data_IF_706246259387
#
_entry.id   IF_706246259387
#
_cell.length_a   1.000
_cell.length_b   1.000
_cell.length_c   1.000
_cell.angle_alpha   90.00
_cell.angle_beta   90.00
_cell.angle_gamma   90.00
#
_symmetry.space_group_name_H-M   'P 1'
#
loop_
_entity.id
_entity.type
_entity.pdbx_description
1 polymer ?
#
# COMPACT_ATOMS: atom_id res chain seq x y z
N UNK A 1 8.86 -12.49 32.27
CA UNK A 1 8.64 -13.07 30.96
C UNK A 1 8.92 -12.82 30.26
N UNK A 2 9.39 -14.06 29.58
CA UNK A 2 9.97 -14.21 28.64
C UNK A 2 10.30 -13.42 27.60
N UNK A 3 10.90 -13.02 26.26
CA UNK A 3 11.31 -11.86 25.21
C UNK A 3 9.99 -12.48 24.63
N UNK A 4 9.80 -13.65 23.91
CA UNK A 4 9.05 -13.82 22.83
C UNK A 4 7.49 -13.75 23.25
N UNK A 5 6.97 -13.68 24.86
CA UNK A 5 5.26 -13.25 25.29
C UNK A 5 5.62 -11.66 25.04
N UNK A 6 6.37 -10.84 25.16
CA UNK A 6 6.48 -9.44 25.38
C UNK A 6 6.29 -9.08 24.26
N UNK A 7 7.20 -9.55 22.79
CA UNK A 7 6.87 -9.31 21.35
C UNK A 7 5.77 -10.00 20.96
N UNK A 8 4.59 -10.88 21.37
CA UNK A 8 3.57 -11.45 21.20
C UNK A 8 2.57 -10.59 21.54
N UNK A 9 2.53 -10.26 22.81
CA UNK A 9 1.70 -9.12 23.33
C UNK A 9 1.68 -8.31 22.96
N UNK A 10 2.91 -7.03 22.91
CA UNK A 10 2.47 -6.15 21.78
C UNK A 10 2.14 -5.83 20.81
N UNK A 11 2.21 -7.03 19.63
CA UNK A 11 2.13 -7.07 18.43
C UNK A 11 0.64 -7.55 18.49
N UNK A 12 -0.10 -8.00 18.97
CA UNK A 12 -1.53 -8.23 19.69
C UNK A 12 -2.33 -6.84 19.60
N UNK A 13 -1.45 -6.29 20.85
CA UNK A 13 -2.39 -4.64 21.33
C UNK A 13 -2.03 -3.70 19.96
N UNK A 14 -0.84 -3.73 18.95
CA UNK A 14 -0.48 -3.00 17.68
C UNK A 14 -1.94 -2.91 17.20
N UNK A 15 -1.94 -4.62 16.32
CA UNK A 15 -3.04 -5.04 15.56
C UNK A 15 -4.19 -4.26 16.29
N UNK A 16 -4.62 -4.84 17.41
CA UNK A 16 -6.07 -4.39 18.00
C UNK A 16 -6.04 -3.27 18.01
N UNK A 17 -5.20 -1.78 18.39
CA UNK A 17 -5.22 -0.35 18.28
C UNK A 17 -5.37 -0.31 16.77
N UNK A 18 -5.07 -0.54 15.82
CA UNK A 18 -5.29 -0.29 14.36
C UNK A 18 -6.61 -1.15 13.66
N UNK A 19 -7.28 -2.06 14.50
CA UNK A 19 -8.31 -2.81 14.15
C UNK A 19 -9.12 -2.88 15.19
N UNK A 20 -9.98 -1.76 15.36
CA UNK A 20 -10.98 -1.54 16.47
C UNK A 20 -12.14 -2.44 15.39
N UNK A 21 -13.17 -3.07 16.06
CA UNK A 21 -13.80 -3.91 15.41
C UNK A 21 -15.16 -3.31 15.15
N UNK A 22 -15.03 -2.08 15.62
CA UNK A 22 -16.51 -1.14 14.89
C UNK A 22 -15.98 -0.41 13.52
N UNK A 23 -14.77 0.27 13.37
CA UNK A 23 -13.96 0.77 12.28
C UNK A 23 -14.54 -0.29 11.11
N UNK A 24 -13.57 -1.53 11.77
CA UNK A 24 -13.56 -2.82 10.94
C UNK A 24 -15.01 -3.09 9.87
N UNK A 25 -16.03 -2.96 10.82
CA UNK A 25 -17.49 -2.82 10.82
C UNK A 25 -18.20 -2.16 9.48
N UNK A 26 -17.83 -0.92 10.31
CA UNK A 26 -18.24 0.29 9.62
C UNK A 26 -17.69 0.25 8.06
N UNK A 27 -16.05 0.42 7.81
CA UNK A 27 -15.49 0.23 6.35
C UNK A 27 -16.13 -0.86 5.47
N UNK A 28 -16.60 -2.12 6.23
CA UNK A 28 -16.93 -3.20 5.65
C UNK A 28 -18.11 -2.33 4.96
N UNK A 29 -19.57 -2.32 5.96
CA UNK A 29 -20.34 -1.84 5.26
C UNK A 29 -20.64 -0.58 3.84
N UNK A 30 -19.76 0.51 4.30
CA UNK A 30 -19.35 1.40 3.38
C UNK A 30 -19.11 0.79 2.22
N UNK A 31 -18.20 -0.11 2.07
CA UNK A 31 -17.48 -0.59 0.96
C UNK A 31 -18.52 -1.41 -0.06
N UNK A 32 -20.03 -2.49 1.06
CA UNK A 32 -20.77 -2.81 0.23
C UNK A 32 -21.65 -2.12 -0.27
N UNK A 33 -22.11 -0.96 0.62
CA UNK A 33 -23.09 0.40 -0.17
C UNK A 33 -22.35 1.02 -1.36
N UNK A 34 -21.16 1.58 -1.16
CA UNK A 34 -20.29 1.36 -2.24
C UNK A 34 -20.35 1.06 -3.70
N UNK A 35 -20.03 -0.08 -3.09
CA UNK A 35 -19.82 -1.70 -4.34
C UNK A 35 -21.41 -1.22 -5.17
N UNK A 36 -22.38 -1.55 -4.43
CA UNK A 36 -23.71 -1.34 -5.03
C UNK A 36 -24.60 -0.60 -5.96
N UNK A 37 -23.26 0.83 -5.26
CA UNK A 37 -23.79 1.80 -6.06
C UNK A 37 -23.04 2.60 -7.18
N UNK A 38 -21.82 1.48 -7.44
CA UNK A 38 -20.89 1.51 -8.59
C UNK A 38 -21.55 0.58 -9.80
N UNK A 39 -22.69 -0.42 -9.03
CA UNK A 39 -23.23 -1.75 -9.95
C UNK A 39 -24.50 -0.98 -10.75
N UNK A 40 -25.36 -0.42 -9.96
CA UNK A 40 -26.07 0.99 -10.44
C UNK A 40 -25.40 1.66 -11.08
N UNK A 41 -24.40 2.48 -11.14
CA UNK A 41 -23.74 3.30 -12.14
C UNK A 41 -23.73 2.56 -13.12
N UNK A 42 -23.44 1.53 -13.30
CA UNK A 42 -23.10 1.14 -14.31
C UNK A 42 -24.01 0.63 -15.58
N UNK A 43 -25.19 0.26 -14.23
CA UNK A 43 -26.27 0.05 -15.23
C UNK A 43 -26.77 0.91 -16.01
N UNK A 44 -26.92 1.74 -15.00
CA UNK A 44 -27.40 3.09 -15.81
C UNK A 44 -26.74 3.74 -16.79
N UNK A 45 -25.28 3.75 -16.97
CA UNK A 45 -24.48 4.13 -17.84
C UNK A 45 -24.63 3.15 -19.01
N UNK A 46 -25.55 2.07 -19.19
CA UNK A 46 -25.15 1.09 -20.11
C UNK A 46 -24.05 0.65 -20.43
N UNK A 47 -23.05 0.40 -19.49
CA UNK A 47 -21.75 -0.06 -19.00
C UNK A 47 -21.52 -1.64 -20.21
N UNK A 48 -20.57 -1.26 -21.25
CA UNK A 48 -20.33 -2.77 -22.18
C UNK A 48 -19.60 -3.25 -22.03
N UNK A 49 -19.61 -4.79 -21.28
CA UNK A 49 -18.43 -5.33 -20.88
C UNK A 49 -17.29 -6.02 -22.11
N UNK A 50 -18.50 -5.92 -23.18
CA UNK A 50 -17.64 -6.56 -24.32
C UNK A 50 -16.69 -5.69 -24.92
N UNK A 51 -17.15 -4.39 -24.65
CA UNK A 51 -16.18 -3.59 -25.53
C UNK A 51 -14.60 -3.54 -24.68
N UNK A 52 -14.68 -3.77 -23.01
CA UNK A 52 -14.05 -3.56 -22.10
C UNK A 52 -12.58 -4.98 -22.47
N UNK A 53 -13.32 -5.50 -22.67
CA UNK A 53 -12.67 -6.82 -22.60
C UNK A 53 -12.51 -7.62 -24.52
N UNK A 54 -12.65 -6.38 -25.40
CA UNK A 54 -12.53 -7.09 -26.53
C UNK A 54 -11.08 -8.11 -27.25
N UNK A 55 -10.85 -8.33 -27.83
CA UNK A 55 -9.87 -9.72 -27.99
C UNK A 55 -9.15 -9.15 -29.53
N UNK A 56 -9.37 -8.21 -29.70
CA UNK A 56 -8.31 -7.71 -30.98
C UNK A 56 -6.83 -7.38 -30.48
N UNK A 57 -5.90 -8.02 -31.37
CA UNK A 57 -4.61 -7.88 -30.59
C UNK A 57 -3.81 -6.51 -30.47
N UNK A 58 -4.87 -5.63 -31.27
CA UNK A 58 -4.47 -3.97 -30.78
C UNK A 58 -5.19 -3.68 -29.40
N UNK A 59 -6.33 -4.60 -29.56
CA UNK A 59 -7.17 -4.04 -27.98
C UNK A 59 -6.57 -5.04 -27.03
N UNK A 60 -5.77 -5.88 -26.66
CA UNK A 60 -5.40 -6.61 -26.03
C UNK A 60 -4.18 -5.95 -25.41
N UNK A 61 -3.23 -5.49 -25.84
CA UNK A 61 -2.39 -4.22 -25.29
C UNK A 61 -3.08 -2.92 -24.75
N UNK A 62 -4.15 -2.90 -25.07
CA UNK A 62 -5.09 -1.70 -24.75
C UNK A 62 -5.64 -2.07 -22.79
N UNK A 63 -6.35 -3.13 -23.39
CA UNK A 63 -6.88 -3.65 -22.37
C UNK A 63 -6.49 -4.10 -21.26
N UNK A 64 -4.87 -4.57 -21.50
CA UNK A 64 -3.56 -5.14 -20.70
C UNK A 64 -3.38 -3.60 -19.85
N UNK A 65 -3.17 -2.63 -20.80
CA UNK A 65 -2.60 -1.02 -20.05
C UNK A 65 -3.79 -0.47 -19.05
N UNK A 66 -5.39 -0.65 -19.38
CA UNK A 66 -6.39 -0.11 -18.53
C UNK A 66 -6.74 -0.94 -17.20
N UNK A 67 -5.97 -2.49 -17.28
CA UNK A 67 -6.46 -3.39 -16.23
C UNK A 67 -5.28 -3.30 -15.52
N UNK A 68 -3.80 -2.78 -15.61
CA UNK A 68 -2.53 -2.12 -14.89
C UNK A 68 -3.12 -1.26 -14.58
N UNK A 69 -3.54 -0.14 -14.86
CA UNK A 69 -3.52 1.41 -14.51
C UNK A 69 -4.69 1.36 -13.47
N UNK A 70 -5.76 -0.04 -13.35
CA UNK A 70 -6.91 -0.22 -12.80
C UNK A 70 -6.39 -0.58 -11.46
N UNK A 71 -5.06 -1.61 -11.81
CA UNK A 71 -4.76 -2.45 -10.49
C UNK A 71 -3.44 -1.27 -9.76
N UNK A 72 -3.03 -0.83 -10.19
CA UNK A 72 -2.25 0.41 -9.85
C UNK A 72 -3.15 1.56 -8.48
N UNK A 73 -3.82 1.65 -9.30
CA UNK A 73 -5.10 2.86 -8.83
C UNK A 73 -5.70 2.00 -7.87
N UNK A 74 -5.71 0.38 -7.40
CA UNK A 74 -5.97 -0.10 -6.22
C UNK A 74 -5.32 0.10 -5.40
N UNK A 75 -4.25 -0.11 -5.46
CA UNK A 75 -2.81 -0.62 -4.90
C UNK A 75 -2.67 0.96 -4.32
N UNK A 76 -2.39 1.90 -5.00
CA UNK A 76 -2.46 3.23 -4.07
C UNK A 76 -3.46 3.55 -3.09
N UNK A 77 -4.87 3.21 -3.43
CA UNK A 77 -5.63 3.50 -2.12
C UNK A 77 -5.19 2.47 -0.92
N UNK A 78 -5.22 1.33 -1.61
CA UNK A 78 -4.54 0.36 0.13
C UNK A 78 -3.67 0.84 0.56
N UNK A 79 -2.44 1.19 0.04
CA UNK A 79 -1.21 1.76 0.61
C UNK A 79 -1.49 3.29 1.08
N UNK A 80 -2.27 3.75 0.72
CA UNK A 80 -3.16 5.33 1.54
C UNK A 80 -3.66 4.98 2.64
N UNK A 81 -4.53 3.75 2.30
CA UNK A 81 -5.12 3.69 3.89
C UNK A 81 -3.76 3.17 5.16
N UNK A 82 -3.36 1.77 4.64
CA UNK A 82 -2.22 1.36 5.29
C UNK A 82 -1.43 2.58 5.91
N UNK A 83 -0.78 3.52 5.09
CA UNK A 83 0.42 4.70 5.56
C UNK A 83 -0.64 5.52 6.42
N UNK A 84 -2.09 5.53 6.42
CA UNK A 84 -2.30 6.77 6.99
C UNK A 84 -2.88 5.97 8.77
N UNK A 85 -3.28 4.85 8.32
CA UNK A 85 -3.39 3.92 9.77
C UNK A 85 -2.54 3.66 10.48
N UNK A 86 -1.19 3.46 10.03
CA UNK A 86 0.21 3.20 10.61
C UNK A 86 0.75 4.37 11.26
N UNK A 87 0.85 5.35 10.78
CA UNK A 87 1.06 6.77 10.85
C UNK A 87 0.05 7.14 12.33
N UNK A 88 -1.57 6.89 12.36
CA UNK A 88 -2.10 7.26 13.54
C UNK A 88 -1.88 5.94 14.72
N UNK A 89 -1.44 4.86 14.48
CA UNK A 89 -1.19 4.08 15.55
C UNK A 89 0.06 4.32 16.02
N UNK A 90 1.37 4.93 15.78
CA UNK A 90 1.94 5.04 16.14
C UNK A 90 2.29 6.53 16.81
N UNK A 91 1.57 7.35 16.54
CA UNK A 91 1.38 8.37 17.60
C UNK A 91 0.57 8.30 18.59
N UNK A 92 -0.80 7.23 18.39
CA UNK A 92 -1.22 6.45 19.73
C UNK A 92 -0.29 5.56 20.74
N UNK A 93 0.61 4.93 20.19
CA UNK A 93 1.75 4.79 20.89
C UNK A 93 2.54 5.83 21.92
N UNK A 94 3.07 6.82 21.72
CA UNK A 94 3.44 8.07 21.81
C UNK A 94 2.31 9.05 22.86
N UNK A 95 1.27 8.99 22.42
CA UNK A 95 0.34 9.78 23.30
C UNK A 95 -0.64 9.16 24.60
N UNK A 96 -0.33 7.62 24.31
CA UNK A 96 -1.08 6.77 25.43
C UNK A 96 -0.27 6.37 26.49
N UNK A 97 -0.96 6.81 27.48
CA UNK A 97 -0.01 6.69 28.79
C UNK A 97 0.07 4.83 29.29
N UNK A 98 -0.58 3.88 29.09
CA UNK A 98 -0.78 2.65 29.24
C UNK A 98 0.28 1.86 27.84
N UNK A 99 0.52 2.74 26.03
CA UNK A 99 1.45 2.18 25.34
C UNK A 99 2.65 2.74 25.80
N UNK A 100 3.10 3.83 26.66
CA UNK A 100 3.69 4.48 26.63
C UNK A 100 5.08 3.36 27.60
N UNK A 101 4.30 2.85 28.62
CA UNK A 101 4.83 1.91 29.60
C UNK A 101 5.62 0.72 29.06
N UNK A 102 5.09 0.45 28.39
CA UNK A 102 4.79 -1.01 27.48
C UNK A 102 6.35 -0.85 26.25
N UNK A 103 6.04 -0.01 25.54
CA UNK A 103 7.10 0.37 24.53
C UNK A 103 8.64 0.66 25.03
N UNK A 104 9.15 1.38 25.88
CA UNK A 104 10.33 1.44 26.39
C UNK A 104 10.73 -0.29 27.00
N UNK A 105 10.01 -1.67 26.99
CA UNK A 105 10.16 -2.70 27.77
C UNK A 105 10.67 -3.71 26.55
N UNK A 106 10.24 -3.10 25.29
CA UNK A 106 10.53 -3.75 24.03
C UNK A 106 11.90 -3.51 23.41
N UNK A 107 12.59 -4.84 23.01
CA UNK A 107 13.50 -4.31 21.93
C UNK A 107 13.59 -3.37 20.94
N UNK A 108 13.97 -2.80 19.90
CA UNK A 108 14.26 -1.60 18.70
C UNK A 108 13.65 -2.43 17.37
N UNK A 109 14.08 -3.85 17.48
CA UNK A 109 13.97 -4.85 16.51
C UNK A 109 12.48 -5.10 16.35
N UNK A 110 12.14 -5.77 17.31
CA UNK A 110 10.67 -6.36 18.03
C UNK A 110 9.94 -5.52 18.18
N UNK A 111 9.65 -4.12 17.90
CA UNK A 111 9.08 -3.25 17.78
C UNK A 111 8.59 -2.94 16.28
N UNK A 112 10.12 -2.92 15.54
CA UNK A 112 9.90 -2.08 13.97
C UNK A 112 9.10 -3.89 13.58
N UNK A 113 9.50 -5.07 13.78
CA UNK A 113 8.67 -5.93 12.68
C UNK A 113 7.25 -5.87 13.63
N UNK A 114 7.01 -5.57 15.23
CA UNK A 114 5.99 -5.66 15.32
C UNK A 114 4.51 -4.66 14.73
N UNK A 115 5.07 -3.16 13.92
CA UNK A 115 4.80 -2.37 13.29
C UNK A 115 4.32 -3.23 11.79
N UNK A 116 5.68 -3.60 11.49
CA UNK A 116 5.31 -4.20 9.93
C UNK A 116 4.08 -5.28 9.88
N UNK A 117 4.24 -6.38 11.16
CA UNK A 117 3.08 -7.42 11.30
C UNK A 117 1.95 -6.35 10.91
N UNK A 118 1.73 -5.75 11.57
CA UNK A 118 0.37 -4.98 11.80
C UNK A 118 -0.01 -4.16 11.25
N UNK A 119 0.61 -3.45 10.36
CA UNK A 119 0.32 -2.85 8.80
C UNK A 119 0.31 -4.23 8.04
N UNK A 120 1.03 -5.22 7.95
CA UNK A 120 0.63 -6.23 6.97
C UNK A 120 -0.76 -7.00 7.38
N UNK A 121 -1.24 -6.78 8.54
CA UNK A 121 -2.29 -7.09 8.55
C UNK A 121 -3.65 -6.11 8.33
N UNK A 122 -3.15 -4.53 8.19
CA UNK A 122 -4.13 -4.10 7.74
C UNK A 122 -4.44 -3.67 6.46
N UNK A 123 -3.20 -3.58 5.48
CA UNK A 123 -2.97 -4.34 4.14
C UNK A 123 -4.03 -5.41 3.69
N UNK A 124 -3.89 -6.71 4.50
CA UNK A 124 -4.66 -7.36 3.76
C UNK A 124 -5.97 -7.16 3.85
N UNK A 125 -6.50 -6.87 5.34
CA UNK A 125 -7.37 -6.84 5.77
C UNK A 125 -8.09 -5.51 4.36
N UNK A 126 -7.62 -4.72 3.65
CA UNK A 126 -7.76 -3.82 3.06
C UNK A 126 -7.98 -3.83 1.91
N UNK A 127 -7.38 -5.45 1.43
CA UNK A 127 -7.65 -6.00 0.09
C UNK A 127 -8.61 -6.89 0.21
N UNK A 128 -9.01 -7.55 1.58
CA UNK A 128 -10.55 -8.14 1.38
C UNK A 128 -11.39 -7.62 1.33
N UNK A 129 -11.37 -6.03 2.01
CA UNK A 129 -12.60 -5.09 1.73
C UNK A 129 -12.63 -5.13 0.13
N UNK A 130 -11.46 -4.39 -0.44
CA UNK A 130 -11.74 -4.18 -1.60
C UNK A 130 -12.39 -5.54 -2.87
N UNK A 131 -11.57 -6.82 -2.56
CA UNK A 131 -12.53 -7.61 -3.03
C UNK A 131 -13.55 -7.89 -2.86
N UNK A 132 -14.62 -7.58 -1.64
CA UNK A 132 -16.10 -7.98 -1.31
C UNK A 132 -16.70 -6.82 -1.78
N UNK A 133 -15.77 -5.50 -1.81
CA UNK A 133 -16.61 -4.41 -3.03
C UNK A 133 -16.65 -4.86 -4.20
N UNK A 134 -15.71 -5.21 -5.06
CA UNK A 134 -15.51 -5.96 -6.08
C UNK A 134 -16.88 -6.91 -6.78
N UNK A 135 -16.90 -7.52 -5.52
CA UNK A 135 -17.71 -9.31 -5.93
C UNK A 135 -19.56 -8.93 -5.74
N UNK A 136 -19.49 -7.62 -5.07
CA UNK A 136 -20.93 -6.92 -4.55
C UNK A 136 -20.96 -5.78 -6.07
N UNK A 137 -20.44 -5.88 -6.59
CA UNK A 137 -20.46 -5.02 -8.12
C UNK A 137 -20.86 -5.73 -8.92
N UNK A 138 -20.48 -7.12 -8.85
CA UNK A 138 -20.42 -8.00 -9.81
C UNK A 138 -22.22 -9.00 -9.93
N UNK A 139 -22.20 -8.87 -8.08
CA UNK A 139 -23.61 -9.18 -7.56
C UNK A 139 -24.54 -8.08 -7.98
N UNK A 140 -24.62 -7.00 -7.97
CA UNK A 140 -25.57 -6.16 -8.15
C UNK A 140 -26.03 -6.29 -9.95
N UNK A 141 -24.68 -6.12 -10.85
CA UNK A 141 -25.20 -6.22 -12.16
C UNK A 141 -25.38 -7.77 -12.49
N UNK A 142 -25.39 -8.66 -11.71
CA UNK A 142 -26.10 -9.53 -12.22
C UNK A 142 -26.92 -9.59 -11.66
N UNK A 143 -27.75 -9.58 -10.56
CA UNK A 143 -29.19 -8.78 -10.31
C UNK A 143 -29.93 -7.87 -11.23
N UNK A 144 -29.61 -7.07 -11.92
CA UNK A 144 -30.13 -6.24 -12.51
C UNK A 144 -29.95 -6.74 -14.21
N UNK A 145 -29.80 -7.99 -14.33
CA UNK A 145 -29.46 -8.76 -15.26
C UNK A 145 -28.68 -8.08 -16.87
N UNK A 146 -27.88 -7.06 -16.09
CA UNK A 146 -27.22 -6.29 -17.20
C UNK A 146 -26.26 -7.81 -17.79
N UNK A 147 -25.25 -8.49 -17.38
CA UNK A 147 -24.53 -9.01 -18.03
C UNK A 147 -24.74 -10.65 -17.47
N UNK A 148 -25.42 -11.58 -17.04
CA UNK A 148 -25.95 -12.43 -16.27
C UNK A 148 -24.52 -13.38 -16.27
N UNK A 149 -23.65 -13.82 -15.13
CA UNK A 149 -22.36 -14.71 -15.62
C UNK A 149 -21.10 -14.47 -16.59
N UNK A 150 -21.64 -13.57 -17.39
CA UNK A 150 -20.40 -13.00 -18.57
C UNK A 150 -18.89 -12.94 -17.40
N UNK A 151 -19.05 -12.09 -16.52
CA UNK A 151 -18.33 -11.55 -15.84
C UNK A 151 -17.32 -12.47 -15.44
N UNK A 152 -17.83 -13.80 -14.85
CA UNK A 152 -17.06 -14.92 -14.77
C UNK A 152 -16.08 -15.44 -15.65
N UNK A 153 -16.52 -15.93 -16.69
CA UNK A 153 -16.50 -16.28 -17.79
C UNK A 153 -14.85 -15.30 -18.27
N UNK A 154 -15.36 -13.69 -18.13
CA UNK A 154 -13.94 -13.27 -18.35
C UNK A 154 -12.57 -12.89 -17.51
N UNK A 155 -13.45 -13.21 -16.47
CA UNK A 155 -12.23 -13.45 -15.13
C UNK A 155 -11.34 -14.87 -15.01
N UNK A 156 -12.10 -15.49 -15.46
CA UNK A 156 -11.39 -16.75 -15.66
C UNK A 156 -10.10 -16.66 -16.51
N UNK A 157 -11.07 -16.40 -17.95
CA UNK A 157 -9.98 -16.01 -18.92
C UNK A 157 -8.75 -15.04 -18.81
N UNK A 158 -8.91 -14.01 -17.72
CA UNK A 158 -7.50 -13.19 -17.30
C UNK A 158 -7.01 -13.65 -16.71
N UNK A 159 -6.93 -15.05 -15.81
CA UNK A 159 -6.76 -15.80 -14.95
C UNK A 159 -5.78 -16.40 -15.73
N UNK A 160 -6.29 -17.22 -16.76
CA UNK A 160 -5.62 -18.42 -17.50
C UNK A 160 -4.40 -17.30 -18.24
N UNK A 161 -4.76 -16.03 -18.99
CA UNK A 161 -3.46 -15.21 -19.36
C UNK A 161 -2.07 -14.62 -18.66
N UNK A 162 -2.37 -15.23 -17.16
CA UNK A 162 -1.17 -14.32 -16.29
C UNK A 162 -0.04 -15.66 -16.16
N UNK A 163 0.70 -15.34 -16.56
CA UNK A 163 1.85 -16.31 -16.15
C UNK A 163 2.13 -15.97 -14.68
N UNK A 164 2.17 -17.01 -14.10
CA UNK A 164 3.01 -17.22 -12.40
C UNK A 164 4.30 -16.42 -12.26
N UNK A 165 5.21 -16.61 -13.16
CA UNK A 165 6.43 -15.55 -13.10
C UNK A 165 5.91 -14.07 -13.01
N UNK A 166 5.24 -13.98 -13.74
CA UNK A 166 4.97 -12.48 -13.86
C UNK A 166 4.44 -12.04 -12.61
N UNK A 167 3.10 -12.58 -11.87
CA UNK A 167 2.58 -12.37 -10.90
C UNK A 167 3.65 -12.34 -9.75
N UNK A 168 4.23 -13.55 -9.16
CA UNK A 168 5.51 -13.39 -8.53
C UNK A 168 6.25 -12.26 -8.60
N UNK A 169 7.09 -11.78 -9.70
CA UNK A 169 7.28 -10.61 -9.49
C UNK A 169 6.77 -9.29 -9.14
N UNK A 170 5.98 -9.20 -9.53
CA UNK A 170 4.23 -8.09 -9.66
C UNK A 170 4.32 -8.02 -7.66
N UNK A 171 4.19 -8.95 -7.86
CA UNK A 171 4.05 -9.60 -5.78
C UNK A 171 4.89 -9.08 -4.77
N UNK A 172 6.10 -9.52 -5.32
CA UNK A 172 7.59 -9.14 -4.70
C UNK A 172 7.73 -7.88 -4.82
N UNK A 173 7.65 -7.20 -5.68
CA UNK A 173 7.70 -5.68 -6.11
C UNK A 173 6.71 -4.74 -4.88
N UNK A 174 5.64 -4.95 -5.25
CA UNK A 174 4.70 -4.72 -3.89
C UNK A 174 4.97 -4.84 -2.51
N UNK A 175 5.52 -6.11 -1.46
CA UNK A 175 5.87 -6.27 -0.98
C UNK A 175 6.64 -5.63 -0.66
N UNK A 176 8.12 -5.48 -1.22
CA UNK A 176 8.85 -4.23 -1.09
C UNK A 176 8.51 -2.93 -1.37
N UNK A 177 7.69 -2.69 -1.76
CA UNK A 177 7.02 -1.43 -2.14
C UNK A 177 6.36 -1.24 -0.64
N UNK A 178 5.88 -1.62 -0.23
CA UNK A 178 4.84 -1.58 1.10
C UNK A 178 5.94 -1.37 2.57
N UNK A 179 6.86 -2.13 2.26
CA UNK A 179 8.06 -2.59 3.24
C UNK A 179 8.82 -0.95 3.49
N UNK A 180 8.86 -0.05 2.69
CA UNK A 180 9.84 0.81 2.30
C UNK A 180 8.69 2.28 2.69
N UNK A 181 7.70 2.02 2.11
CA UNK A 181 6.50 3.07 2.79
C UNK A 181 6.18 2.94 4.52
N UNK A 182 5.93 1.53 4.92
CA UNK A 182 5.97 1.81 6.52
C UNK A 182 7.57 2.11 6.67
N UNK A 183 7.55 1.87 6.85
CA UNK A 183 9.58 2.13 7.22
C UNK A 183 9.70 3.80 7.05
N UNK A 184 9.45 4.44 5.84
CA UNK A 184 9.24 5.88 5.83
C UNK A 184 8.78 6.32 6.95
N UNK A 185 7.13 5.90 7.11
CA UNK A 185 6.01 6.28 8.07
C UNK A 185 6.59 6.42 9.39
N UNK A 186 7.17 5.33 9.40
CA UNK A 186 7.85 5.21 10.66
C UNK A 186 9.00 6.43 11.25
N UNK A 187 9.72 6.68 10.41
CA UNK A 187 10.71 7.84 10.48
C UNK A 187 10.16 8.97 10.71
N UNK A 188 8.99 9.16 9.86
CA UNK A 188 8.32 10.89 9.81
C UNK A 188 7.04 10.91 10.91
N UNK A 189 7.02 9.65 11.29
CA UNK A 189 5.95 9.43 13.02
C UNK A 189 6.70 10.06 13.86
N UNK A 190 7.86 9.86 14.18
CA UNK A 190 8.74 10.03 15.09
C UNK A 190 8.92 11.57 14.95
N UNK A 191 8.36 12.55 14.46
CA UNK A 191 8.08 13.94 14.26
C UNK A 191 7.18 14.48 14.65
N UNK A 192 6.42 13.79 14.73
CA UNK A 192 4.34 14.44 14.94
C UNK A 192 4.41 13.60 16.24
N UNK A 193 3.79 14.70 17.12
CA UNK A 193 3.39 14.71 18.58
C UNK A 193 1.37 14.86 18.67
N UNK A 194 1.10 14.60 17.59
CA UNK A 194 -0.49 14.74 18.47
C UNK A 194 -1.13 13.83 16.64
N UNK A 195 -1.77 13.36 17.50
CA UNK A 195 -2.91 12.82 15.53
C UNK A 195 -3.29 13.38 15.11
N UNK A 196 -3.63 14.78 15.15
CA UNK A 196 -3.89 15.92 14.54
C UNK A 196 -3.15 16.30 13.59
N UNK A 197 -2.22 16.25 14.01
CA UNK A 197 -0.70 17.03 13.01
C UNK A 197 -0.37 15.57 12.03
N UNK A 198 -0.93 14.28 12.42
CA UNK A 198 -0.48 12.77 11.54
C UNK A 198 -1.43 12.87 10.06
N UNK A 199 -2.27 13.38 9.94
CA UNK A 199 -3.29 13.46 9.07
C UNK A 199 -2.63 14.82 8.11
N UNK A 200 -1.77 15.32 8.44
CA UNK A 200 -1.12 16.95 6.57
C UNK A 200 0.33 16.33 6.96
N UNK A 201 0.75 15.16 7.60
CA UNK A 201 2.23 14.45 7.56
C UNK A 201 1.88 13.20 6.85
N UNK A 202 0.97 12.85 6.79
CA UNK A 202 0.45 11.31 5.81
C UNK A 202 0.39 11.94 4.31
N UNK A 203 0.01 13.17 4.39
CA UNK A 203 -0.03 13.38 3.18
C UNK A 203 1.38 13.72 2.39
N UNK A 204 2.17 14.42 3.04
CA UNK A 204 3.70 14.64 2.50
C UNK A 204 4.30 13.32 2.14
N UNK A 205 4.45 12.14 2.84
CA UNK A 205 4.28 10.67 2.24
C UNK A 205 4.13 10.13 1.12
N UNK A 206 2.53 10.96 1.28
CA UNK A 206 1.53 10.36 0.28
C UNK A 206 1.37 10.95 -1.05
N UNK A 207 1.96 12.36 -1.33
CA UNK A 207 2.34 13.14 -2.47
C UNK A 207 2.83 12.13 -3.41
N UNK A 208 3.75 11.95 -3.18
CA UNK A 208 4.34 10.97 -4.88
C UNK A 208 3.59 9.67 -5.15
N UNK A 209 2.67 9.30 -4.24
CA UNK A 209 1.82 7.95 -4.80
C UNK A 209 0.73 8.70 -5.63
N UNK A 210 0.25 10.10 -4.95
CA UNK A 210 -0.55 11.04 -5.59
C UNK A 210 -0.56 11.49 -6.93
N UNK A 211 0.87 11.58 -7.03
CA UNK A 211 1.38 11.83 -8.15
C UNK A 211 1.68 10.90 -8.83
N UNK A 212 1.89 9.81 -8.89
CA UNK A 212 1.53 8.35 -9.58
C UNK A 212 0.55 8.08 -9.94
N UNK A 213 -0.71 8.44 -9.19
CA UNK A 213 -1.92 8.16 -9.48
C UNK A 213 -2.63 9.08 -10.70
N UNK A 214 -2.03 10.16 -10.47
CA UNK A 214 -2.40 11.30 -11.55
C UNK A 214 -1.81 10.94 -13.03
N UNK A 215 -0.30 10.39 -12.92
CA UNK A 215 0.35 9.84 -14.18
C UNK A 215 -0.08 9.03 -14.67
N UNK A 216 -0.78 7.70 -13.87
CA UNK A 216 -1.53 6.62 -14.59
C UNK A 216 -2.84 7.33 -15.07
N UNK A 217 -3.79 7.98 -15.04
CA UNK A 217 -4.74 8.24 -14.88
C UNK A 217 -4.85 9.04 -16.17
N UNK A 218 -3.87 9.77 -16.74
CA UNK A 218 -3.22 10.33 -17.51
C UNK A 218 -3.39 9.88 -19.01
N UNK A 219 -3.99 10.16 -20.27
CA UNK A 219 -4.29 9.44 -21.42
C UNK A 219 -3.03 9.48 -22.09
N UNK A 220 -2.15 8.77 -21.75
CA UNK A 220 -0.43 8.53 -21.96
C UNK A 220 -0.38 7.11 -22.67
N UNK A 221 0.39 7.18 -23.96
CA UNK A 221 0.73 5.81 -24.75
C UNK A 221 1.59 4.65 -24.55
N UNK A 222 1.50 3.98 -24.43
CA UNK A 222 1.91 2.87 -23.88
C UNK A 222 3.83 3.17 -24.05
N UNK A 223 3.87 3.66 -25.04
CA UNK A 223 5.49 4.12 -25.23
C UNK A 223 6.24 5.37 -24.18
N UNK A 224 5.14 5.94 -24.17
CA UNK A 224 5.38 7.41 -22.78
C UNK A 224 5.40 6.80 -21.94
N UNK A 225 4.02 5.79 -21.09
CA UNK A 225 4.23 5.09 -20.42
C UNK A 225 5.36 4.42 -19.72
N UNK A 226 6.09 3.77 -20.42
CA UNK A 226 7.62 2.87 -20.23
C UNK A 226 8.09 3.66 -20.46
N UNK A 227 8.83 4.96 -20.69
CA UNK A 227 10.01 5.94 -20.66
C UNK A 227 9.72 6.23 -19.32
N UNK A 228 8.40 6.63 -19.41
CA UNK A 228 8.18 7.94 -17.74
C UNK A 228 8.52 6.21 -16.76
N UNK A 229 8.00 5.13 -16.50
CA UNK A 229 8.35 3.71 -15.60
C UNK A 229 9.55 3.82 -15.67
N UNK A 230 10.44 3.84 -16.70
CA UNK A 230 11.99 3.33 -16.48
C UNK A 230 12.68 4.43 -15.91
N UNK A 231 12.13 5.96 -15.86
CA UNK A 231 12.64 7.09 -15.30
C UNK A 231 12.26 6.68 -13.26
N UNK A 232 11.13 6.21 -13.14
CA UNK A 232 10.50 6.64 -11.79
C UNK A 232 11.21 5.38 -11.33
N UNK A 233 11.37 4.39 -12.00
CA UNK A 233 11.07 3.25 -11.27
C UNK A 233 12.96 3.58 -10.62
N UNK A 234 13.29 3.93 -10.39
CA UNK A 234 14.56 4.36 -9.52
C UNK A 234 14.77 5.57 -8.12
N UNK A 235 13.49 5.69 -7.98
CA UNK A 235 13.03 7.09 -7.43
C UNK A 235 12.41 6.39 -6.21
N UNK A 236 13.22 6.30 -4.64
CA UNK A 236 13.03 5.52 -3.49
C UNK A 236 11.34 5.42 -3.02
N UNK A 237 10.13 6.44 -2.80
CA UNK A 237 9.11 6.48 -2.92
C UNK A 237 8.03 5.65 -4.06
N UNK A 238 8.77 5.65 -5.09
CA UNK A 238 8.09 5.72 -6.42
C UNK A 238 8.18 4.07 -7.01
N UNK A 239 9.86 3.52 -6.54
CA UNK A 239 10.42 2.92 -7.32
C UNK A 239 9.82 1.41 -8.23
N UNK A 240 9.45 1.59 -6.85
CA UNK A 240 8.97 -0.32 -6.88
C UNK A 240 7.16 -0.24 -7.65
N UNK A 241 6.63 0.42 -7.62
CA UNK A 241 5.44 0.91 -8.25
C UNK A 241 5.80 1.14 -9.73
N UNK A 242 6.56 1.85 -10.31
CA UNK A 242 6.76 2.27 -11.43
C UNK A 242 7.56 0.64 -11.88
N UNK A 243 8.72 0.28 -11.12
CA UNK A 243 9.13 -1.23 -11.80
C UNK A 243 8.16 -2.19 -12.15
N UNK A 244 6.63 -2.41 -11.11
CA UNK A 244 6.02 -3.23 -11.56
C UNK A 244 5.13 -2.72 -12.71
N UNK A 245 5.25 -1.20 -13.12
CA UNK A 245 4.24 -0.88 -13.78
C UNK A 245 5.51 -1.58 -15.17
N UNK A 246 6.51 -0.54 -15.31
CA UNK A 246 7.53 -1.34 -16.48
C UNK A 246 7.80 -2.79 -16.63
N UNK A 247 7.47 -3.57 -15.50
CA UNK A 247 7.77 -5.33 -15.67
C UNK A 247 6.52 -5.45 -16.37
N UNK A 248 5.47 -5.12 -15.87
CA UNK A 248 4.02 -5.85 -17.06
C UNK A 248 3.96 -4.90 -18.30
N UNK A 249 4.84 -4.10 -18.55
CA UNK A 249 4.50 -3.19 -20.20
C UNK A 249 6.01 -4.27 -21.22
N UNK A 250 7.11 -4.29 -20.28
CA UNK A 250 8.06 -4.49 -21.12
C UNK A 250 9.16 -6.24 -20.61
N UNK A 251 8.35 -7.02 -19.47
CA UNK A 251 8.50 -8.00 -19.30
C UNK A 251 9.90 -8.16 -18.05
N UNK A 252 10.54 -8.87 -17.95
CA UNK A 252 11.86 -8.90 -17.11
C UNK A 252 12.83 -7.79 -17.89
N UNK A 253 13.75 -7.62 -17.53
CA UNK A 253 14.90 -6.01 -17.91
C UNK A 253 15.70 -6.35 -17.00
N UNK A 254 17.12 -5.85 -17.28
CA UNK A 254 18.20 -5.50 -16.69
C UNK A 254 17.66 -4.80 -15.61
N UNK A 255 16.89 -3.58 -15.97
CA UNK A 255 16.49 -2.15 -15.32
C UNK A 255 15.21 -2.56 -14.21
N UNK A 256 14.38 -3.85 -14.52
CA UNK A 256 13.71 -4.11 -13.33
C UNK A 256 14.37 -4.71 -12.33
N UNK A 257 15.81 -5.86 -12.78
CA UNK A 257 16.27 -6.60 -11.56
C UNK A 257 17.52 -5.26 -10.79
N UNK A 258 17.66 -3.83 -11.41
CA UNK A 258 18.57 -3.44 -10.37
C UNK A 258 17.51 -2.63 -9.54
N UNK A 259 15.96 -2.37 -10.25
CA UNK A 259 15.53 -1.56 -9.08
C UNK A 259 14.93 -2.58 -8.11
N UNK A 260 14.74 -3.89 -8.27
CA UNK A 260 14.90 -4.13 -7.10
C UNK A 260 15.94 -4.52 -6.45
N UNK A 261 17.03 -4.49 -6.43
CA UNK A 261 18.48 -4.65 -5.47
C UNK A 261 18.14 -3.11 -5.18
N UNK A 262 18.37 -1.71 -5.84
CA UNK A 262 18.13 -0.89 -5.20
C UNK A 262 17.22 -0.44 -4.19
N UNK A 263 15.90 -1.34 -4.20
CA UNK A 263 14.35 -1.05 -3.62
C UNK A 263 15.02 -1.93 -2.23
N UNK A 264 15.87 -3.10 -2.52
CA UNK A 264 15.94 -3.83 -1.24
C UNK A 264 17.44 -2.92 -0.24
N UNK A 265 18.09 -2.43 -0.54
CA UNK A 265 19.15 -1.49 -0.59
C UNK A 265 18.44 -0.26 0.61
N UNK A 266 17.55 0.26 -0.22
CA UNK A 266 16.40 1.45 0.63
C UNK A 266 15.71 0.52 1.84
N UNK A 267 15.20 -0.55 1.76
CA UNK A 267 14.69 -0.77 3.18
C UNK A 267 15.66 -1.21 4.00
N UNK A 268 17.11 -1.99 3.72
CA UNK A 268 17.94 -2.08 4.31
C UNK A 268 18.38 -0.34 4.86
N UNK A 269 18.67 0.57 4.55
CA UNK A 269 19.41 1.52 5.14
C UNK A 269 17.82 2.14 6.25
N UNK A 270 16.71 1.72 5.51
CA UNK A 270 15.58 2.88 6.35
C UNK A 270 15.52 1.85 7.61
N UNK A 271 15.84 0.34 7.46
CA UNK A 271 15.48 -0.28 8.75
C UNK A 271 16.52 0.17 9.68
N UNK A 272 17.57 0.34 9.54
CA UNK A 272 18.86 0.73 10.43
C UNK A 272 18.55 1.96 10.77
N UNK A 273 18.41 2.69 10.04
CA UNK A 273 17.93 4.17 10.47
C UNK A 273 16.88 4.22 11.54
N UNK A 274 15.57 3.19 11.43
CA UNK A 274 14.82 3.40 12.43
C UNK A 274 15.12 2.94 13.40
N UNK A 275 15.80 1.65 13.63
CA UNK A 275 16.70 1.22 15.00
C UNK A 275 17.03 2.62 15.91
N UNK A 276 18.17 2.91 14.90
CA UNK A 276 18.78 3.94 15.80
C UNK A 276 17.99 5.04 16.58
N UNK A 277 17.31 5.53 15.38
CA UNK A 277 16.04 6.86 15.79
C UNK A 277 15.02 6.22 17.27
N UNK A 278 14.53 4.83 16.79
CA UNK A 278 13.64 4.31 17.90
C UNK A 278 13.69 5.11 19.31
N UNK A 279 14.81 4.61 20.36
CA UNK A 279 14.40 4.89 21.23
C UNK A 279 14.79 6.62 21.62
N UNK A 280 15.22 7.43 20.99
CA UNK A 280 15.22 8.93 21.07
C UNK A 280 13.43 9.06 20.38
N UNK A 281 13.24 8.55 19.71
CA UNK A 281 11.27 8.87 19.48
C UNK A 281 10.37 8.33 20.27
N UNK A 282 10.66 8.04 21.06
CA UNK A 282 9.98 7.27 22.66
C UNK A 282 9.90 7.64 23.57
N UNK A 283 11.66 8.58 23.99
CA UNK A 283 11.59 8.96 25.24
C UNK A 283 11.77 10.71 25.38
N UNK A 284 11.53 11.14 24.74
CA UNK A 284 11.60 12.98 24.06
C UNK A 284 9.80 12.66 24.06
N UNK A 285 9.60 13.84 24.84
CA UNK A 285 8.00 14.57 24.08
C UNK A 285 8.38 15.77 23.77
N UNK A 286 9.88 16.39 23.18
CA UNK A 286 10.01 17.04 22.07
C UNK A 286 9.55 16.93 20.39
N UNK A 287 9.10 17.97 19.85
CA UNK A 287 9.44 18.33 18.38
C UNK A 287 10.81 18.00 17.84
N UNK A 288 11.15 17.05 17.12
CA UNK A 288 12.49 17.07 16.27
C UNK A 288 12.17 17.21 15.00
N UNK A 289 13.10 18.30 14.52
CA UNK A 289 13.86 19.12 13.48
C UNK A 289 14.94 17.71 12.25
N UNK A 290 14.34 17.89 11.53
CA UNK A 290 15.50 17.06 10.14
C UNK A 290 16.41 16.71 10.39
N UNK A 291 16.99 18.07 10.55
CA UNK A 291 18.50 18.37 11.54
C UNK A 291 18.86 17.77 12.56
N UNK A 292 18.42 17.67 13.06
CA UNK A 292 18.30 16.79 14.22
C UNK A 292 18.60 15.20 14.34
N UNK A 293 17.25 14.72 13.98
CA UNK A 293 17.22 13.23 13.00
C UNK A 293 18.50 12.72 12.18
N UNK A 294 18.70 14.12 11.28
CA UNK A 294 20.01 13.54 10.74
C UNK A 294 21.47 13.72 11.56
N UNK A 295 21.36 14.40 12.45
CA UNK A 295 22.41 14.76 13.27
C UNK A 295 22.27 13.17 14.24
N UNK A 296 21.48 12.78 15.15
CA UNK A 296 21.02 11.48 15.64
C UNK A 296 21.58 10.10 14.37
N UNK A 297 21.65 10.34 13.34
CA UNK A 297 22.08 9.42 12.49
C UNK A 297 23.26 8.97 12.12
N UNK A 298 24.24 10.33 12.02
CA UNK A 298 25.49 10.47 12.01
C UNK A 298 26.46 10.72 13.43
N UNK A 299 25.36 10.66 14.61
CA UNK A 299 26.49 10.92 15.72
C UNK A 299 26.27 9.15 16.21
N UNK A 300 27.39 8.45 15.67
CA UNK A 300 28.09 7.33 16.74
C UNK A 300 28.05 7.35 17.82
N UNK A 301 26.98 6.28 18.89
CA UNK A 301 27.36 5.86 20.06
C UNK A 301 28.86 4.62 20.03
#
# INVERSE_FOLDING_TARGET
>A
MKRQSKFLAYTNISIRTLMTKSSLLLGLFFMIVFGIGIGVYFHIKGFDINNFFSSSISNIQISKMNLIKIMCIIIIFVLFNTISGIMQDIVIDKDSNVIKQIVPLIHEKDYILAKLISAGTLALISILNLFLCFLTVILTLDCLNVHRGKFFIYLQKIITMLDIKEVLMFVLLLVAQFITLVLFTMLLAGRINNVQESSTNVLLILSPLLISFFILILPISVKNLTLISSILMFFPLLSVLFGAVNYTLIGLSAGNLICLLVSVFYIIVLYFINIKIYKFYLSSEKKFSLKEVIKLIIERN
#
